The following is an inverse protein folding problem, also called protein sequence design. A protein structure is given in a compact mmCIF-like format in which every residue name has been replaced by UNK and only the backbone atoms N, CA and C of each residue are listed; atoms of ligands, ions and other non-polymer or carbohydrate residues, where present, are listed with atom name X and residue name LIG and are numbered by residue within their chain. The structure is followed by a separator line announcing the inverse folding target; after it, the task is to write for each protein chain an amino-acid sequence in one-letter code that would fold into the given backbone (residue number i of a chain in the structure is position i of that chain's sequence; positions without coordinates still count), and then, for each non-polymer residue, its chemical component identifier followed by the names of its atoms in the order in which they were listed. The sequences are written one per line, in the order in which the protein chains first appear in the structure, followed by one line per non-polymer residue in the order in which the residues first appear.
data_IF_939385993455
#
_entry.id   IF_939385993455
#
_cell.length_a   1.000
_cell.length_b   1.000
_cell.length_c   1.000
_cell.angle_alpha   90.00
_cell.angle_beta   90.00
_cell.angle_gamma   90.00
#
_symmetry.space_group_name_H-M   'P 1'
#
loop_
_entity.id
_entity.type
_entity.pdbx_description
1 polymer ?
#
# COMPACT_ATOMS: atom_id res chain seq x y z
N UNK A 1 14.20 -71.43 -24.90
CA UNK A 1 13.34 -71.01 -24.27
C UNK A 1 13.90 -69.85 -23.79
N UNK A 2 14.13 -68.23 -24.50
CA UNK A 2 14.80 -67.20 -24.22
C UNK A 2 13.41 -66.16 -23.64
N UNK A 3 13.09 -65.57 -22.32
CA UNK A 3 12.40 -65.00 -21.60
C UNK A 3 13.48 -62.99 -22.26
N UNK A 4 12.95 -62.90 -23.06
CA UNK A 4 12.75 -61.16 -22.87
C UNK A 4 12.12 -60.44 -22.07
N UNK A 5 12.93 -59.57 -21.08
CA UNK A 5 12.91 -58.51 -20.44
C UNK A 5 12.34 -57.22 -21.50
N UNK A 6 11.50 -56.93 -21.27
CA UNK A 6 10.89 -55.18 -21.78
C UNK A 6 10.80 -54.58 -20.84
N UNK A 7 11.79 -53.41 -20.43
CA UNK A 7 12.22 -52.58 -19.75
C UNK A 7 11.04 -51.26 -20.06
N UNK A 8 10.09 -51.32 -18.83
CA UNK A 8 9.33 -49.65 -19.61
C UNK A 8 10.35 -48.49 -18.40
N UNK A 9 10.62 -48.21 -19.49
CA UNK A 9 11.01 -46.45 -18.81
C UNK A 9 9.93 -45.44 -18.79
N UNK A 10 9.28 -45.52 -17.23
CA UNK A 10 8.70 -44.31 -16.93
C UNK A 10 9.56 -42.75 -17.28
N UNK A 11 8.61 -41.82 -18.06
CA UNK A 11 9.28 -40.71 -18.45
C UNK A 11 8.23 -39.73 -17.51
N UNK A 12 9.24 -39.88 -16.32
CA UNK A 12 8.66 -38.69 -15.41
C UNK A 12 8.72 -36.65 -15.63
N UNK A 13 7.35 -35.99 -16.49
CA UNK A 13 7.61 -35.10 -16.92
C UNK A 13 7.51 -34.15 -15.88
N UNK A 14 8.60 -33.39 -15.05
CA UNK A 14 8.30 -32.26 -14.58
C UNK A 14 7.91 -31.28 -14.63
N UNK A 15 6.70 -30.99 -14.26
CA UNK A 15 6.45 -29.64 -14.79
C UNK A 15 6.57 -28.22 -13.71
N UNK A 16 7.41 -27.62 -14.35
CA UNK A 16 8.10 -26.57 -13.76
C UNK A 16 6.83 -25.39 -13.65
N UNK A 17 6.19 -25.01 -13.03
CA UNK A 17 5.24 -24.16 -12.78
C UNK A 17 5.96 -22.72 -12.71
N UNK A 18 5.57 -20.99 -13.39
CA UNK A 18 6.08 -19.85 -13.54
C UNK A 18 6.02 -20.08 -11.77
N UNK A 19 7.69 -20.02 -11.65
CA UNK A 19 7.86 -19.25 -10.32
C UNK A 19 7.53 -17.76 -10.89
N UNK A 20 7.31 -17.42 -10.18
CA UNK A 20 6.96 -15.82 -9.78
C UNK A 20 8.08 -14.90 -9.68
N UNK A 21 9.32 -15.07 -10.14
CA UNK A 21 10.73 -14.48 -9.50
C UNK A 21 10.24 -13.00 -8.80
N UNK A 22 10.29 -12.74 -7.66
CA UNK A 22 10.37 -11.89 -6.89
C UNK A 22 11.37 -10.63 -6.85
N UNK A 23 11.21 -8.91 -7.04
CA UNK A 23 11.81 -8.46 -7.56
C UNK A 23 13.18 -8.60 -6.60
N UNK A 24 14.01 -7.84 -7.32
CA UNK A 24 15.34 -8.05 -6.74
C UNK A 24 15.28 -6.53 -5.29
N UNK A 25 15.75 -6.60 -4.08
CA UNK A 25 16.17 -5.71 -3.26
C UNK A 25 16.30 -4.83 -3.57
N UNK A 26 17.27 -4.92 -4.41
CA UNK A 26 17.62 -3.00 -5.48
C UNK A 26 16.57 -2.69 -6.04
N UNK A 27 15.52 -3.30 -7.08
CA UNK A 27 14.98 -2.88 -7.69
C UNK A 27 13.11 -2.40 -6.79
N UNK A 28 13.43 -3.46 -5.68
CA UNK A 28 12.25 -3.03 -4.86
C UNK A 28 12.52 -1.79 -4.13
N UNK A 29 13.81 -0.97 -3.64
CA UNK A 29 14.38 -0.03 -2.97
C UNK A 29 14.34 1.22 -4.36
N UNK A 30 14.84 0.89 -5.34
CA UNK A 30 14.48 1.75 -6.20
C UNK A 30 12.89 2.41 -6.75
N UNK A 31 11.70 1.24 -6.53
CA UNK A 31 10.31 1.93 -6.50
C UNK A 31 10.08 2.46 -4.87
N UNK A 32 10.74 2.26 -4.04
CA UNK A 32 9.96 2.77 -2.68
C UNK A 32 10.67 4.27 -3.02
N UNK A 33 11.73 4.15 -3.10
CA UNK A 33 12.23 5.74 -3.31
C UNK A 33 11.42 6.70 -4.09
N UNK A 34 10.46 6.36 -4.72
CA UNK A 34 9.71 6.74 -5.83
C UNK A 34 8.74 7.99 -4.80
N UNK A 35 8.07 7.15 -3.33
CA UNK A 35 6.98 6.91 -2.37
C UNK A 35 7.19 8.12 -1.83
N UNK A 36 8.29 8.95 -1.67
CA UNK A 36 8.68 9.62 -0.31
C UNK A 36 9.45 11.17 -0.60
N UNK A 37 10.19 12.11 -0.09
CA UNK A 37 11.41 12.15 -0.13
C UNK A 37 12.50 11.69 -0.02
N UNK A 38 13.77 12.01 -0.61
CA UNK A 38 14.69 11.12 -0.34
C UNK A 38 15.44 11.31 1.12
N UNK A 39 15.48 12.37 1.86
CA UNK A 39 15.86 12.40 3.30
C UNK A 39 14.74 11.46 4.00
N UNK A 40 13.84 11.22 4.03
CA UNK A 40 13.01 10.47 4.40
C UNK A 40 13.20 8.55 4.50
N UNK A 41 13.21 8.67 2.76
CA UNK A 41 13.28 7.06 2.85
C UNK A 41 14.76 6.51 3.11
N UNK A 42 16.19 7.56 2.91
CA UNK A 42 17.51 7.06 3.21
C UNK A 42 17.52 6.64 4.68
N UNK A 43 16.77 6.97 5.47
CA UNK A 43 16.34 6.88 7.14
C UNK A 43 15.84 6.27 7.38
N UNK A 44 14.86 5.54 6.64
CA UNK A 44 13.52 4.90 6.85
C UNK A 44 13.61 3.25 7.18
N UNK A 45 13.02 3.19 7.89
CA UNK A 45 13.01 1.08 7.91
C UNK A 45 12.11 0.84 6.62
N UNK A 46 12.42 -0.07 5.97
CA UNK A 46 12.09 0.03 4.40
C UNK A 46 11.66 -2.16 5.05
N UNK A 47 10.14 -1.90 4.71
CA UNK A 47 9.75 -3.32 4.65
C UNK A 47 9.26 -3.48 2.98
N UNK A 48 9.10 -5.04 2.88
CA UNK A 48 8.52 -5.77 1.88
C UNK A 48 7.42 -6.63 2.42
N UNK A 49 6.29 -6.64 1.89
CA UNK A 49 5.33 -7.51 2.69
C UNK A 49 5.30 -8.50 1.54
N UNK A 50 4.58 -9.73 2.06
CA UNK A 50 4.91 -11.31 1.10
C UNK A 50 3.97 -11.86 2.03
N UNK A 51 2.49 -11.78 1.50
CA UNK A 51 1.14 -12.25 2.41
C UNK A 51 1.38 -11.50 3.74
N UNK A 52 1.26 -12.80 4.81
CA UNK A 52 1.29 -12.46 6.09
C UNK A 52 2.67 -11.94 6.77
N UNK A 53 3.64 -12.25 5.88
CA UNK A 53 5.46 -12.21 6.15
C UNK A 53 5.82 -10.71 5.73
N UNK A 54 6.59 -10.74 6.38
CA UNK A 54 7.33 -9.11 6.84
C UNK A 54 8.81 -9.45 6.45
N UNK A 55 9.43 -9.02 5.59
CA UNK A 55 10.96 -8.86 6.12
C UNK A 55 11.30 -7.63 5.51
N UNK A 56 12.38 -7.66 6.83
CA UNK A 56 13.18 -6.02 6.35
C UNK A 56 14.25 -5.91 5.14
N UNK A 57 14.09 -4.82 4.49
CA UNK A 57 14.79 -4.78 3.32
C UNK A 57 15.99 -3.41 3.86
N UNK A 58 15.95 -2.85 4.34
CA UNK A 58 17.29 -1.93 5.21
C UNK A 58 16.38 -1.60 6.38
N UNK A 59 16.91 -1.46 7.37
CA UNK A 59 16.55 -0.80 8.77
C UNK A 59 16.98 0.64 9.26
N UNK A 60 16.03 1.02 9.04
CA UNK A 60 16.15 2.65 9.14
C UNK A 60 16.04 2.92 11.47
N UNK A 61 15.98 4.31 11.18
CA UNK A 61 16.61 4.91 12.64
C UNK A 61 15.44 6.51 12.68
N UNK A 62 15.09 6.92 11.50
CA UNK A 62 14.18 7.91 11.50
C UNK A 62 12.45 8.13 12.21
N UNK A 63 12.47 7.25 12.77
CA UNK A 63 10.90 6.58 12.89
C UNK A 63 9.65 6.34 11.47
N UNK A 64 10.48 6.47 10.25
CA UNK A 64 9.70 6.11 9.41
C UNK A 64 9.41 4.53 8.49
N UNK A 65 8.82 4.69 8.11
CA UNK A 65 8.65 2.90 7.67
C UNK A 65 7.96 3.15 6.21
N UNK A 66 8.78 2.76 5.12
CA UNK A 66 8.39 2.77 3.63
C UNK A 66 7.99 1.60 3.27
N UNK A 67 7.30 1.00 2.53
CA UNK A 67 6.73 0.19 1.63
C UNK A 67 6.23 -0.07 0.28
N UNK A 68 5.62 -1.03 -0.25
CA UNK A 68 4.74 -0.74 -1.27
C UNK A 68 3.33 -1.52 -0.77
N UNK A 69 2.31 -1.21 -1.06
CA UNK A 69 0.86 -1.75 -1.16
C UNK A 69 0.94 -3.17 -2.00
N UNK A 70 0.01 -3.87 -2.18
CA UNK A 70 -0.26 -5.03 -2.80
C UNK A 70 -0.08 -5.05 -4.24
N UNK A 71 -0.66 -3.62 -4.41
CA UNK A 71 -0.08 -3.13 -6.49
C UNK A 71 1.02 -2.63 -6.68
N UNK A 72 1.74 -2.32 -5.90
CA UNK A 72 3.09 -1.84 -6.25
C UNK A 72 3.22 -0.49 -5.66
N UNK A 73 2.29 0.10 -5.18
CA UNK A 73 2.57 1.75 -5.37
C UNK A 73 3.32 2.16 -3.85
N UNK A 74 4.55 2.64 -3.97
CA UNK A 74 5.30 2.94 -2.99
C UNK A 74 4.70 3.95 -1.76
N UNK A 75 4.95 3.95 -0.55
CA UNK A 75 4.49 5.00 0.19
C UNK A 75 5.69 4.83 1.63
N UNK A 76 5.55 5.98 2.52
CA UNK A 76 6.15 5.90 3.53
C UNK A 76 5.56 6.56 4.91
N UNK A 77 5.62 5.88 5.84
CA UNK A 77 4.27 5.81 6.79
C UNK A 77 4.69 6.49 8.01
N UNK A 78 4.75 7.50 9.01
CA UNK A 78 5.00 7.88 10.94
C UNK A 78 4.61 6.24 11.14
N UNK A 79 5.00 6.35 12.71
CA UNK A 79 4.82 5.08 13.28
C UNK A 79 3.63 5.61 13.49
N UNK A 80 2.73 6.86 13.55
CA UNK A 80 1.31 6.34 14.33
C UNK A 80 0.29 6.22 12.65
N UNK A 81 0.68 6.95 11.43
CA UNK A 81 0.60 6.37 10.24
C UNK A 81 0.28 4.58 10.24
N UNK A 82 1.43 4.05 10.83
CA UNK A 82 1.79 2.65 10.50
C UNK A 82 0.77 1.99 11.57
N UNK A 83 0.48 2.52 12.58
CA UNK A 83 -0.70 2.30 13.76
C UNK A 83 -1.75 2.51 12.94
N UNK A 84 -2.40 3.38 12.08
CA UNK A 84 -3.55 3.91 11.89
C UNK A 84 -3.86 3.03 10.87
N UNK A 85 -2.54 2.49 9.80
CA UNK A 85 -3.22 1.77 8.70
C UNK A 85 -3.28 -0.03 9.07
N UNK A 86 -2.34 -0.21 10.02
CA UNK A 86 -2.75 -1.53 10.57
C UNK A 86 -3.75 -1.80 11.44
N UNK A 87 -4.88 -0.81 11.64
CA UNK A 87 -5.95 -0.66 12.42
C UNK A 87 -7.31 -0.51 11.06
N UNK A 88 -6.85 -0.07 10.20
CA UNK A 88 -7.75 -0.37 8.76
C UNK A 88 -7.84 -1.44 8.17
N UNK A 89 -6.45 -2.04 8.18
CA UNK A 89 -6.34 -3.34 7.42
C UNK A 89 -7.26 -4.35 8.41
N UNK A 90 -7.02 -3.94 10.14
CA UNK A 90 -7.71 -5.32 10.96
C UNK A 90 -9.24 -5.04 10.90
N UNK A 91 -9.87 -3.87 10.70
CA UNK A 91 -10.93 -3.32 10.54
C UNK A 91 -11.18 -2.86 12.64
N UNK A 92 -10.38 -2.74 13.05
CA UNK A 92 -10.12 -2.44 14.63
C UNK A 92 -10.30 -0.81 14.48
N UNK A 93 -10.64 -0.39 15.88
CA UNK A 93 -10.51 1.20 15.87
C UNK A 93 -9.37 1.85 15.67
N UNK A 94 -9.08 3.04 14.88
CA UNK A 94 -7.83 3.90 14.92
C UNK A 94 -7.48 4.13 15.78
N UNK A 95 -5.91 4.30 16.14
CA UNK A 95 -5.32 4.88 17.06
C UNK A 95 -6.07 6.76 17.39
N UNK A 96 -5.90 6.81 18.85
CA UNK A 96 -6.25 8.66 19.17
C UNK A 96 -4.79 9.36 19.01
N UNK A 97 -4.33 9.12 17.62
CA UNK A 97 -3.01 9.75 16.92
C UNK A 97 -3.12 10.47 15.82
N UNK A 98 -2.78 11.60 15.50
CA UNK A 98 -1.99 11.75 14.27
C UNK A 98 -0.94 11.24 13.50
N UNK A 99 -1.31 10.95 12.53
CA UNK A 99 -0.11 10.28 11.70
C UNK A 99 -0.23 11.07 10.01
N UNK A 100 1.21 11.16 9.40
CA UNK A 100 1.26 11.32 8.14
C UNK A 100 2.02 10.43 7.16
N UNK A 101 1.50 10.28 5.74
CA UNK A 101 1.63 9.39 5.02
C UNK A 101 2.58 10.17 4.07
N UNK A 102 3.33 9.85 3.25
CA UNK A 102 3.43 10.02 1.69
C UNK A 102 3.44 9.01 0.70
N UNK A 103 2.62 9.28 -0.38
CA UNK A 103 2.50 8.63 -1.78
C UNK A 103 2.88 9.23 -2.92
N UNK A 104 4.05 9.56 -3.26
CA UNK A 104 4.46 10.62 -4.13
C UNK A 104 4.38 10.38 -5.46
N UNK A 105 4.42 8.51 -5.84
CA UNK A 105 3.88 8.34 -7.17
C UNK A 105 2.50 7.83 -7.76
N UNK A 106 1.49 8.81 -6.55
CA UNK A 106 0.51 8.96 -6.94
C UNK A 106 -0.65 7.21 -6.26
N UNK A 107 -1.40 7.33 -6.28
CA UNK A 107 -2.25 5.62 -6.16
C UNK A 107 -3.18 5.40 -7.75
N UNK A 108 -3.38 3.90 -7.46
CA UNK A 108 -4.25 3.13 -8.43
C UNK A 108 -5.95 3.39 -8.05
N UNK A 109 -6.28 4.27 -7.35
CA UNK A 109 -7.43 4.36 -6.80
C UNK A 109 -7.75 3.89 -5.93
N UNK A 110 -8.64 4.21 -5.18
CA UNK A 110 -9.71 3.80 -3.93
C UNK A 110 -10.80 4.48 -3.81
N UNK A 111 -12.25 3.22 -3.90
CA UNK A 111 -13.04 3.83 -3.40
C UNK A 111 -13.27 4.24 -2.19
N UNK A 112 -13.81 5.79 -2.42
CA UNK A 112 -14.51 6.83 -1.63
C UNK A 112 -15.56 6.92 -0.97
N UNK A 113 -16.82 5.66 -1.09
CA UNK A 113 -17.66 5.34 0.04
C UNK A 113 -17.13 4.23 0.68
N UNK A 114 -16.72 3.52 0.11
CA UNK A 114 -16.20 1.77 0.31
C UNK A 114 -14.58 1.43 0.78
N UNK A 115 -13.68 1.98 2.14
CA UNK A 115 -12.73 1.87 2.33
C UNK A 115 -11.60 0.09 2.28
N UNK A 116 -12.91 -0.14 1.90
CA UNK A 116 -12.72 -2.23 1.81
C UNK A 116 -12.87 -2.39 -0.13
N UNK A 117 -13.23 -1.52 -0.50
CA UNK A 117 -13.77 -2.06 -2.34
C UNK A 117 -12.57 -2.88 -2.73
N UNK A 118 -12.60 -3.88 -3.42
CA UNK A 118 -11.17 -4.53 -4.11
C UNK A 118 -11.07 -4.19 -5.92
N UNK A 119 -11.84 -3.01 -6.08
CA UNK A 119 -11.85 -2.45 -7.05
C UNK A 119 -13.06 -1.73 -7.74
N UNK A 120 -12.83 -1.11 -8.78
CA UNK A 120 -13.76 -0.13 -9.43
C UNK A 120 -14.91 -0.42 -9.62
N UNK A 121 -16.38 0.41 -9.44
CA UNK A 121 -17.50 -0.01 -9.63
C UNK A 121 -18.10 0.90 -10.50
N UNK A 122 -19.57 0.97 -10.76
CA UNK A 122 -20.24 2.33 -11.17
C UNK A 122 -20.67 3.13 -10.25
N UNK A 123 -20.77 2.79 -8.84
CA UNK A 123 -21.38 3.52 -7.50
C UNK A 123 -20.43 3.67 -6.35
N UNK A 124 -19.30 3.40 -6.65
CA UNK A 124 -18.27 3.25 -5.36
C UNK A 124 -17.84 4.67 -5.47
N UNK A 125 -17.66 5.87 -6.13
CA UNK A 125 -17.01 6.49 -6.00
C UNK A 125 -15.31 6.35 -6.24
N UNK A 126 -15.34 5.64 -6.90
CA UNK A 126 -13.48 5.15 -7.64
C UNK A 126 -12.87 6.52 -7.74
N UNK A 127 -11.70 6.92 -6.59
CA UNK A 127 -10.74 8.30 -6.94
C UNK A 127 -9.61 8.16 -7.34
N UNK A 128 -8.91 8.24 -8.21
CA UNK A 128 -7.02 8.27 -8.39
C UNK A 128 -6.67 9.28 -8.27
N UNK A 129 -5.70 9.34 -7.13
CA UNK A 129 -5.13 10.44 -6.53
C UNK A 129 -3.60 10.61 -6.99
N UNK A 130 -3.11 11.63 -8.09
CA UNK A 130 -2.09 11.67 -7.91
C UNK A 130 -0.56 11.93 -6.87
N UNK A 131 -0.09 12.04 -7.25
CA UNK A 131 1.09 12.67 -5.89
C UNK A 131 0.46 13.62 -4.34
N UNK A 132 0.81 12.94 -3.43
CA UNK A 132 -0.17 13.35 -2.33
C UNK A 132 0.63 13.16 -1.09
N UNK A 133 0.27 14.02 0.03
CA UNK A 133 0.43 12.99 0.98
C UNK A 133 -0.83 13.09 1.81
N UNK A 134 -0.89 12.04 3.28
CA UNK A 134 -2.25 11.90 3.85
C UNK A 134 -2.03 12.30 5.35
N UNK A 135 -2.75 13.06 5.70
CA UNK A 135 -2.94 13.64 7.16
C UNK A 135 -4.04 12.62 7.96
N UNK A 136 -3.89 11.35 8.93
CA UNK A 136 -4.81 9.95 9.45
C UNK A 136 -5.17 10.44 10.62
N UNK A 137 -5.96 9.76 11.33
CA UNK A 137 -6.54 10.18 12.35
C UNK A 137 -7.47 11.26 12.66
N UNK A 138 -7.86 10.80 13.95
CA UNK A 138 -8.97 12.02 15.05
C UNK A 138 -8.68 13.49 14.56
N UNK A 139 -8.02 13.95 14.18
CA UNK A 139 -7.63 15.37 13.59
C UNK A 139 -8.29 15.79 12.66
N UNK A 140 -8.35 14.81 11.61
CA UNK A 140 -8.83 15.50 10.37
C UNK A 140 -10.59 15.68 10.39
N UNK A 141 -11.26 14.56 11.76
CA UNK A 141 -12.99 15.14 11.69
C UNK A 141 -12.86 16.78 12.09
N UNK A 142 -11.77 17.08 12.73
CA UNK A 142 -11.94 18.80 13.52
C UNK A 142 -11.24 19.74 12.33
N UNK A 143 -10.72 19.20 11.37
CA UNK A 143 -10.50 19.94 9.84
C UNK A 143 -11.79 20.72 9.25
N UNK A 144 -12.36 21.44 8.63
CA UNK A 144 -13.30 22.35 8.21
C UNK A 144 -12.46 22.97 7.35
N UNK A 145 -13.71 23.21 6.28
CA UNK A 145 -13.18 23.56 4.97
C UNK A 145 -13.05 22.79 3.76
N UNK A 146 -12.47 21.56 4.08
CA UNK A 146 -11.83 20.17 3.09
C UNK A 146 -12.96 19.66 2.22
N UNK A 147 -13.30 20.08 1.35
CA UNK A 147 -14.58 18.41 0.87
C UNK A 147 -15.08 17.26 1.14
N UNK A 148 -16.10 16.92 1.84
CA UNK A 148 -16.65 15.72 2.07
C UNK A 148 -17.53 14.88 1.11
N UNK A 149 -17.76 15.06 -0.39
CA UNK A 149 -18.38 14.96 -1.12
C UNK A 149 -17.47 13.70 -1.60
N UNK A 150 -18.41 12.71 -2.20
CA UNK A 150 -18.22 11.50 -2.58
C UNK A 150 -17.30 11.30 -4.11
N UNK A 151 -17.43 12.45 -4.68
CA UNK A 151 -16.69 12.64 -5.84
C UNK A 151 -16.18 13.99 -5.94
N UNK A 152 -14.89 14.00 -5.31
CA UNK A 152 -14.33 15.12 -4.77
C UNK A 152 -13.15 15.67 -6.45
N UNK A 153 -12.30 17.13 -6.32
CA UNK A 153 -11.68 16.93 -7.39
C UNK A 153 -10.52 16.26 -6.97
N UNK A 154 -10.09 15.50 -7.56
CA UNK A 154 -8.53 14.42 -6.82
C UNK A 154 -7.46 15.38 -6.73
N UNK A 155 -7.40 16.87 -7.33
CA UNK A 155 -6.45 17.79 -7.46
C UNK A 155 -5.99 19.03 -6.42
N UNK A 156 -7.47 18.45 -5.68
CA UNK A 156 -7.14 19.77 -4.57
C UNK A 156 -7.31 18.91 -3.41
N UNK A 157 -6.89 19.49 -2.39
CA UNK A 157 -7.14 18.77 -0.73
C UNK A 157 -8.58 18.34 -0.46
N UNK A 158 -9.14 17.39 -0.01
CA UNK A 158 -10.25 16.76 0.58
C UNK A 158 -10.34 15.68 1.57
N UNK A 159 -11.21 15.39 1.75
CA UNK A 159 -11.33 14.28 2.31
C UNK A 159 -11.65 13.06 2.30
N UNK A 160 -11.23 12.05 2.37
CA UNK A 160 -11.45 10.41 1.63
C UNK A 160 -12.04 9.66 2.94
N UNK A 161 -12.94 8.44 2.67
CA UNK A 161 -13.59 8.10 3.27
C UNK A 161 -14.43 9.00 4.75
N UNK A 162 -15.18 9.73 4.40
CA UNK A 162 -15.94 10.95 5.05
C UNK A 162 -16.86 10.04 5.98
N UNK A 163 -16.97 10.13 6.99
CA UNK A 163 -17.66 9.87 8.30
C UNK A 163 -17.96 8.22 8.31
N UNK A 164 -16.49 7.76 8.01
CA UNK A 164 -15.84 6.74 8.41
C UNK A 164 -15.09 6.87 9.38
N UNK A 165 -14.64 5.56 10.39
CA UNK A 165 -13.96 5.79 11.35
C UNK A 165 -12.31 6.18 11.02
N UNK A 166 -12.26 6.04 9.72
CA UNK A 166 -10.73 5.77 9.03
C UNK A 166 -10.64 7.12 8.04
N UNK A 167 -11.90 7.95 8.30
CA UNK A 167 -11.27 8.96 7.53
C UNK A 167 -10.19 9.94 7.60
N UNK A 168 -9.57 10.19 6.54
CA UNK A 168 -8.64 11.02 6.09
C UNK A 168 -8.28 12.29 5.17
N UNK A 169 -7.26 13.19 5.15
CA UNK A 169 -7.24 14.08 4.64
C UNK A 169 -5.96 13.46 3.64
N UNK A 170 -6.58 14.06 2.29
CA UNK A 170 -5.73 13.72 1.24
C UNK A 170 -4.99 15.12 0.74
N UNK A 171 -3.74 15.10 0.43
CA UNK A 171 -3.77 16.81 0.33
C UNK A 171 -2.19 16.58 -1.41
N UNK A 172 -3.10 16.80 -2.16
CA UNK A 172 -2.03 16.55 -3.83
C UNK A 172 -1.21 17.28 -3.33
N UNK A 173 -0.02 16.82 -3.50
CA UNK A 173 1.58 17.55 -3.86
C UNK A 173 1.75 17.60 -5.59
N UNK A 174 2.27 18.41 -6.09
CA UNK A 174 3.00 18.41 -7.28
C UNK A 174 4.27 18.05 -7.41
#
# INVERSE_FOLDING_TARGET
MKLGFVGSSLLVLAVVGPLHAQSSDADYMATVKRGAPADIVNGATVIRMNGSNTQTIQKGSNGWTCMTDQVGVPMCMDANAVEWAHAWQTHAAPPDKTGFMYMLSGDKGASNSDPWAKGKTATNHWIETGSHVMVVGPTVKTMAGYPRDPDPDPKKPYVMWPGTQYEHLMLPVK
#
